data_IF_300476159992
#
_entry.id   IF_300476159992
#
_cell.length_a   1.000
_cell.length_b   1.000
_cell.length_c   1.000
_cell.angle_alpha   90.00
_cell.angle_beta   90.00
_cell.angle_gamma   90.00
#
_symmetry.space_group_name_H-M   'P 1'
#
loop_
_entity.id
_entity.type
_entity.pdbx_description
1 polymer ?
#
# COMPACT_ATOMS: atom_id res chain seq x y z
N UNK A 1 2.01 4.32 3.81
CA UNK A 1 2.11 5.28 2.61
C UNK A 1 1.70 6.45 3.59
N UNK A 2 2.58 7.34 3.37
CA UNK A 2 2.02 8.72 3.87
C UNK A 2 0.78 9.36 3.30
N UNK A 3 -0.22 9.91 2.82
CA UNK A 3 -0.76 10.74 1.99
C UNK A 3 -1.11 12.04 2.89
N UNK A 4 -0.57 13.40 2.39
CA UNK A 4 -0.98 14.88 2.96
C UNK A 4 -1.71 15.01 3.77
N UNK A 5 -1.44 15.14 5.01
CA UNK A 5 -2.56 15.28 6.08
C UNK A 5 -2.69 16.62 7.62
N UNK A 6 -1.81 17.44 6.68
CA UNK A 6 -1.62 19.05 7.16
C UNK A 6 -3.23 19.71 7.42
N UNK A 7 -4.18 19.64 6.61
CA UNK A 7 -5.56 19.98 6.17
C UNK A 7 -6.47 18.28 6.16
N UNK A 8 -7.91 18.82 5.88
CA UNK A 8 -8.81 17.99 6.25
C UNK A 8 -9.00 17.08 4.68
N UNK A 9 -8.15 16.87 3.75
CA UNK A 9 -8.03 16.46 2.69
C UNK A 9 -8.28 14.78 2.78
N UNK A 10 -9.15 14.47 1.57
CA UNK A 10 -9.66 12.95 1.33
C UNK A 10 -9.09 12.48 0.09
N UNK A 11 -8.17 11.12 0.22
CA UNK A 11 -7.51 10.78 -1.37
C UNK A 11 -8.62 9.41 -1.39
N UNK A 12 -8.56 8.98 -2.68
CA UNK A 12 -9.15 8.07 -3.51
C UNK A 12 -7.32 7.25 -4.40
N UNK A 13 -7.32 6.26 -4.28
CA UNK A 13 -6.10 5.61 -5.24
C UNK A 13 -6.47 4.51 -5.69
N UNK A 14 -4.92 4.19 -6.38
CA UNK A 14 -5.07 2.44 -6.78
C UNK A 14 -3.79 2.54 -6.87
N UNK A 15 -3.24 1.02 -6.45
CA UNK A 15 -1.70 0.64 -6.56
C UNK A 15 -1.54 -0.18 -7.85
N UNK A 16 -0.64 -0.61 -8.32
CA UNK A 16 -0.18 -1.18 -9.06
C UNK A 16 1.23 -2.06 -9.13
N UNK A 17 1.60 -3.41 -9.31
CA UNK A 17 2.99 -3.65 -9.72
C UNK A 17 3.16 -3.73 -10.89
N UNK A 18 4.33 -3.71 -11.51
CA UNK A 18 4.88 -4.54 -12.68
C UNK A 18 6.55 -5.09 -12.41
N UNK A 19 6.66 -6.07 -13.54
CA UNK A 19 7.92 -6.60 -13.43
C UNK A 19 8.67 -5.61 -15.00
N UNK A 20 7.89 -5.44 -15.56
CA UNK A 20 8.34 -5.67 -16.75
C UNK A 20 8.38 -3.92 -17.69
N UNK A 21 7.35 -2.88 -16.38
CA UNK A 21 6.72 -1.27 -16.77
C UNK A 21 6.07 -1.72 -17.80
N UNK A 22 5.75 -2.86 -17.95
CA UNK A 22 4.54 -2.90 -19.59
C UNK A 22 3.26 -3.18 -19.11
N UNK A 23 3.22 -4.80 -18.58
CA UNK A 23 1.76 -5.28 -17.90
C UNK A 23 2.06 -4.84 -16.50
N UNK A 24 0.93 -4.48 -15.86
CA UNK A 24 0.51 -4.35 -14.74
C UNK A 24 -0.80 -4.73 -14.20
N UNK A 25 -0.20 -5.15 -12.65
CA UNK A 25 -1.46 -5.75 -11.93
C UNK A 25 -1.89 -4.77 -10.69
N UNK A 26 -3.23 -4.57 -10.73
CA UNK A 26 -3.89 -3.58 -9.42
C UNK A 26 -3.86 -4.80 -8.35
N UNK A 27 -2.80 -4.30 -7.15
CA UNK A 27 -3.11 -5.12 -5.95
C UNK A 27 -3.66 -4.27 -5.03
N UNK A 28 -3.87 -2.94 -5.14
CA UNK A 28 -4.77 -2.41 -3.75
C UNK A 28 -5.38 -1.34 -4.91
N UNK A 29 -7.20 -1.68 -4.68
CA UNK A 29 -8.25 -0.15 -4.93
C UNK A 29 -8.84 0.35 -3.71
N UNK A 30 -8.26 1.44 -3.82
CA UNK A 30 -9.06 2.39 -2.74
C UNK A 30 -9.86 3.80 -3.46
N UNK A 31 -9.96 2.99 -5.10
CA UNK A 31 -11.16 4.48 -5.78
C UNK A 31 -12.22 4.47 -4.90
N UNK A 32 -12.57 3.77 -4.49
CA UNK A 32 -14.09 3.56 -3.84
C UNK A 32 -14.50 4.15 -2.31
N UNK A 33 -13.42 4.11 -1.66
CA UNK A 33 -13.03 4.16 -0.16
C UNK A 33 -12.67 5.87 0.22
N UNK A 34 -12.22 6.14 1.30
CA UNK A 34 -12.14 7.61 2.14
C UNK A 34 -10.65 7.36 2.81
N UNK A 35 -9.29 7.87 2.29
CA UNK A 35 -8.19 8.19 2.78
C UNK A 35 -7.80 9.00 3.18
N UNK A 36 -6.75 9.16 4.42
CA UNK A 36 -6.28 10.15 4.98
C UNK A 36 -5.18 9.73 6.05
N UNK A 37 -4.30 10.62 6.14
CA UNK A 37 -2.84 10.37 6.25
C UNK A 37 -2.20 9.04 5.85
N UNK A 38 -1.42 8.33 7.05
CA UNK A 38 -1.19 7.20 7.13
C UNK A 38 -2.16 5.92 6.75
N UNK A 39 -1.27 5.16 5.53
CA UNK A 39 -2.22 4.06 4.92
C UNK A 39 -1.31 2.66 5.01
N UNK A 40 -1.66 1.52 6.10
CA UNK A 40 -0.74 0.46 5.98
C UNK A 40 -1.80 -0.24 5.32
N UNK A 41 -1.40 -0.52 3.82
CA UNK A 41 -1.81 -1.67 3.48
C UNK A 41 -1.24 -3.13 3.03
N UNK A 42 -1.59 -4.09 2.62
CA UNK A 42 -1.40 -5.78 2.37
C UNK A 42 -1.77 -6.26 0.98
N UNK A 43 -0.89 -7.07 0.50
CA UNK A 43 -1.45 -7.90 -0.68
C UNK A 43 -0.54 -8.65 -0.81
N UNK A 44 -1.92 -9.75 -1.26
CA UNK A 44 -0.89 -11.17 -1.49
C UNK A 44 0.42 -10.86 -2.14
N UNK A 45 1.89 -11.33 -1.69
CA UNK A 45 3.54 -11.35 -1.91
C UNK A 45 2.89 -12.01 -3.81
N UNK A 46 4.05 -10.89 -4.51
CA UNK A 46 4.00 -10.86 -5.70
C UNK A 46 5.11 -10.59 -6.28
N UNK A 47 5.80 -10.94 -7.50
CA UNK A 47 7.48 -10.46 -7.65
C UNK A 47 7.27 -8.67 -7.86
N UNK A 48 7.63 -7.87 -7.40
CA UNK A 48 7.72 -6.82 -7.62
C UNK A 48 8.89 -5.98 -8.25
N UNK A 49 8.87 -5.17 -9.56
CA UNK A 49 10.11 -4.12 -9.47
C UNK A 49 9.90 -2.79 -9.98
N UNK A 50 8.46 -2.40 -10.49
CA UNK A 50 7.80 -1.21 -10.06
C UNK A 50 6.78 -1.05 -9.72
N UNK A 51 6.52 0.13 -9.03
CA UNK A 51 5.00 -0.17 -8.26
C UNK A 51 4.42 1.80 -8.86
N UNK A 52 3.37 1.45 -8.92
CA UNK A 52 2.31 2.70 -9.24
C UNK A 52 1.47 2.82 -8.17
N UNK A 53 1.66 3.98 -8.49
CA UNK A 53 0.28 4.60 -7.35
C UNK A 53 -0.36 5.85 -8.34
N UNK A 54 -1.72 5.81 -8.22
CA UNK A 54 -2.98 6.53 -9.37
C UNK A 54 -3.76 6.99 -8.34
N UNK A 55 -3.73 8.40 -8.21
CA UNK A 55 -4.60 9.05 -7.42
C UNK A 55 -5.55 9.60 -8.30
N UNK A 56 -7.38 8.70 -7.95
CA UNK A 56 -8.66 9.33 -8.40
C UNK A 56 -9.02 10.03 -8.12
N UNK A 57 -8.65 10.90 -7.01
CA UNK A 57 -9.76 11.73 -6.36
C UNK A 57 -8.93 12.57 -5.13
N UNK A 58 -8.74 13.46 -4.73
CA UNK A 58 -8.84 14.56 -3.81
C UNK A 58 -9.18 15.65 -3.56
N UNK A 59 -10.25 15.63 -2.65
CA UNK A 59 -10.99 16.36 -2.11
C UNK A 59 -11.18 18.35 -2.04
N UNK A 60 -9.76 18.50 -2.41
CA UNK A 60 -9.68 19.62 -2.62
C UNK A 60 -9.17 20.23 -3.61
N UNK A 61 -8.58 19.37 -4.28
CA UNK A 61 -8.14 19.65 -6.11
C UNK A 61 -7.13 18.48 -7.05
N UNK A 62 -6.83 17.79 -7.93
CA UNK A 62 -6.62 17.29 -8.47
C UNK A 62 -5.32 16.55 -8.14
N UNK A 63 -4.64 17.30 -7.45
CA UNK A 63 -3.12 16.34 -7.37
C UNK A 63 -2.72 15.59 -6.46
N UNK A 64 -2.28 14.69 -6.63
CA UNK A 64 -2.45 13.43 -5.55
C UNK A 64 -0.95 13.53 -4.87
N UNK A 65 -1.13 13.78 -3.43
CA UNK A 65 0.15 14.11 -2.18
C UNK A 65 0.51 13.14 -1.77
N UNK A 66 1.25 12.06 -2.24
CA UNK A 66 2.31 11.15 -1.56
C UNK A 66 3.46 12.25 -0.97
N UNK A 67 3.23 12.26 0.77
CA UNK A 67 4.49 12.23 1.72
C UNK A 67 6.01 11.47 2.02
N UNK A 68 4.91 10.31 2.18
CA UNK A 68 5.90 9.38 2.04
C UNK A 68 5.70 7.77 2.26
N UNK A 69 6.61 7.25 1.14
CA UNK A 69 6.34 5.93 0.70
C UNK A 69 7.68 4.59 1.01
N UNK A 70 6.82 3.68 1.65
CA UNK A 70 7.43 2.52 2.02
C UNK A 70 6.69 1.55 1.07
N UNK A 71 7.66 0.48 1.08
CA UNK A 71 6.79 -1.40 1.22
C UNK A 71 7.64 -2.60 1.73
N UNK A 72 7.51 -2.70 2.79
CA UNK A 72 9.02 -3.80 3.48
C UNK A 72 7.82 -5.17 3.10
N UNK A 73 9.17 -6.01 2.76
CA UNK A 73 8.96 -7.23 2.27
C UNK A 73 8.74 -7.98 3.77
N UNK A 74 7.64 -9.00 3.41
CA UNK A 74 7.30 -9.69 4.65
C UNK A 74 7.84 -10.84 4.94
N UNK A 75 8.24 -11.08 4.18
CA UNK A 75 9.20 -12.27 4.15
C UNK A 75 9.49 -12.80 5.25
N UNK A 76 10.43 -11.65 6.28
CA UNK A 76 10.72 -11.88 7.61
C UNK A 76 9.95 -12.12 9.02
N UNK A 77 8.36 -11.43 8.72
CA UNK A 77 7.87 -11.63 10.18
C UNK A 77 6.52 -12.25 10.20
N UNK A 78 6.30 -13.08 9.60
CA UNK A 78 5.71 -14.63 9.08
C UNK A 78 6.53 -15.87 10.03
N UNK A 79 7.33 -16.18 9.79
CA UNK A 79 8.57 -17.09 10.29
C UNK A 79 8.55 -16.76 11.60
N UNK A 80 8.81 -15.72 12.32
CA UNK A 80 8.91 -15.82 13.97
C UNK A 80 7.80 -16.14 14.60
N UNK A 81 6.71 -15.84 13.77
CA UNK A 81 5.30 -16.01 14.99
C UNK A 81 5.30 -17.36 14.69
N UNK A 82 5.36 -17.91 13.72
CA UNK A 82 4.72 -19.84 13.01
C UNK A 82 5.49 -20.38 14.42
N UNK A 83 7.22 -19.82 14.35
CA UNK A 83 7.78 -20.94 15.71
C UNK A 83 7.55 -20.80 16.37
N UNK A 84 6.94 -19.19 17.51
CA UNK A 84 6.29 -19.04 18.75
C UNK A 84 5.15 -19.95 19.15
N UNK A 85 4.71 -20.25 18.19
CA UNK A 85 3.03 -20.74 18.57
C UNK A 85 2.91 -22.38 18.64
N UNK A 86 4.97 -22.34 17.88
CA UNK A 86 4.92 -24.36 18.21
C UNK A 86 5.54 -24.72 19.09
N UNK A 87 6.22 -23.70 19.97
CA UNK A 87 7.26 -23.59 21.29
C UNK A 87 6.31 -23.61 22.46
N UNK A 88 4.61 -22.72 22.19
CA UNK A 88 3.84 -22.73 23.70
C UNK A 88 2.84 -23.64 23.82
N UNK A 89 3.04 -24.74 22.52
CA UNK A 89 1.81 -26.14 22.74
C UNK A 89 3.04 -27.21 22.78
N UNK A 90 4.11 -27.08 23.43
CA UNK A 90 4.96 -28.33 23.59
C UNK A 90 5.57 -28.27 25.28
#
# INVERSE_FOLDING_TARGET
MLLWDCDERIYKYTISVSVDNQTWTTVVDKSREVCKSWQSLKFEPVPVVFIKIVGTYNSNNEVFHCVHFECPDMSKRDTLNQTAESYSES
#
